data_IF_594598618516
#
_entry.id   IF_594598618516
#
_cell.length_a   1.000
_cell.length_b   1.000
_cell.length_c   1.000
_cell.angle_alpha   90.00
_cell.angle_beta   90.00
_cell.angle_gamma   90.00
#
_symmetry.space_group_name_H-M   'P 1'
#
loop_
_entity.id
_entity.type
_entity.pdbx_description
1 polymer ?
#
# COMPACT_ATOMS: atom_id res chain seq x y z
N UNK A 1 22.39 -3.61 -9.74
CA UNK A 1 21.85 -3.33 -8.61
C UNK A 1 21.30 -2.71 -8.45
N UNK A 2 20.17 -2.74 -8.02
CA UNK A 2 18.73 -1.64 -7.90
C UNK A 2 19.05 -0.79 -6.58
N UNK A 3 18.45 -0.08 -6.20
CA UNK A 3 18.50 1.15 -5.23
C UNK A 3 17.80 0.61 -3.84
N UNK A 4 17.61 -0.95 -3.69
CA UNK A 4 16.87 -1.54 -2.54
C UNK A 4 18.48 -2.06 -1.54
N UNK A 5 19.69 -2.18 -1.82
CA UNK A 5 20.43 -2.88 -1.93
C UNK A 5 21.55 -2.17 -0.91
N UNK A 6 21.35 -1.40 0.21
CA UNK A 6 22.84 -0.80 1.28
C UNK A 6 23.48 -1.30 1.80
N UNK A 7 24.74 -1.53 1.25
CA UNK A 7 26.17 -2.43 1.79
C UNK A 7 26.89 -1.58 2.21
N UNK A 8 27.82 -2.17 3.66
CA UNK A 8 29.46 -1.24 4.00
C UNK A 8 29.93 -2.78 3.33
N UNK A 9 30.89 -2.31 2.37
CA UNK A 9 31.44 -2.76 2.18
C UNK A 9 31.12 -4.86 1.76
N UNK A 10 30.47 -4.84 0.95
CA UNK A 10 29.69 -5.66 0.78
C UNK A 10 28.82 -6.72 1.75
N UNK A 11 28.77 -6.03 2.80
CA UNK A 11 27.96 -6.63 3.87
C UNK A 11 27.08 -6.03 4.10
N UNK A 12 26.26 -6.63 4.71
CA UNK A 12 24.60 -6.11 5.64
C UNK A 12 24.89 -5.12 7.05
N UNK A 13 24.09 -3.91 6.62
CA UNK A 13 24.20 -2.83 7.69
C UNK A 13 23.55 -3.45 8.83
N UNK A 14 24.23 -3.08 10.19
CA UNK A 14 23.74 -3.40 11.63
C UNK A 14 23.12 -2.25 12.05
N UNK A 15 21.99 -2.32 11.96
CA UNK A 15 20.58 -1.21 12.16
C UNK A 15 20.04 -1.94 13.94
N UNK A 16 20.01 -0.38 14.57
CA UNK A 16 19.22 -0.46 15.75
C UNK A 16 17.96 -0.15 15.64
N UNK A 17 16.89 -0.54 15.90
CA UNK A 17 15.18 0.10 16.15
C UNK A 17 15.53 1.37 16.84
N UNK A 18 14.79 2.48 16.35
CA UNK A 18 14.87 3.52 16.62
C UNK A 18 12.95 4.08 17.13
N UNK A 19 12.87 4.86 17.91
CA UNK A 19 11.38 5.16 18.08
C UNK A 19 11.19 6.20 17.48
N UNK A 20 11.11 6.26 16.34
CA UNK A 20 10.75 7.06 14.62
C UNK A 20 10.02 6.50 13.52
N UNK A 21 8.82 7.41 13.07
CA UNK A 21 8.02 6.62 12.06
C UNK A 21 8.21 7.45 11.01
N UNK A 22 7.60 7.09 9.83
CA UNK A 22 7.69 7.77 8.60
C UNK A 22 5.88 7.25 8.04
N UNK A 23 5.09 8.25 8.41
CA UNK A 23 4.40 8.10 7.70
C UNK A 23 3.88 8.53 6.19
N UNK A 24 3.55 7.58 5.24
CA UNK A 24 3.28 7.72 3.44
C UNK A 24 1.91 7.75 3.19
N UNK A 25 1.73 8.98 2.43
CA UNK A 25 0.28 9.30 2.25
C UNK A 25 0.21 9.17 0.63
N UNK A 26 -0.08 8.49 0.08
CA UNK A 26 0.37 8.41 -1.78
C UNK A 26 -0.69 7.83 -2.21
N UNK A 27 -1.72 6.81 -1.93
CA UNK A 27 -2.14 5.77 -2.84
C UNK A 27 -3.64 6.26 -2.95
N UNK A 28 -4.31 6.21 -1.97
CA UNK A 28 -5.83 6.20 -2.00
C UNK A 28 -6.24 7.91 -2.47
N UNK A 29 -7.08 8.56 -3.33
CA UNK A 29 -7.98 9.44 -4.26
C UNK A 29 -9.29 8.97 -3.79
N UNK A 30 -10.53 10.22 -4.08
CA UNK A 30 -11.59 10.10 -4.32
C UNK A 30 -11.52 9.06 -5.73
N UNK A 31 -13.21 8.47 -5.32
CA UNK A 31 -12.98 7.40 -6.16
C UNK A 31 -13.01 7.90 -7.88
N UNK A 32 -13.65 9.18 -8.16
CA UNK A 32 -13.51 9.50 -9.26
C UNK A 32 -12.29 10.44 -10.21
N UNK A 33 -11.26 10.79 -8.95
CA UNK A 33 -9.87 11.10 -9.60
C UNK A 33 -9.18 10.27 -9.56
N UNK A 34 -9.08 8.53 -8.77
CA UNK A 34 -8.44 7.79 -9.09
C UNK A 34 -8.74 6.95 -10.22
N UNK A 35 -10.29 7.37 -10.70
CA UNK A 35 -10.75 6.53 -12.11
C UNK A 35 -9.80 7.72 -13.01
N UNK A 36 -10.50 8.54 -13.35
CA UNK A 36 -9.76 9.27 -14.06
C UNK A 36 -7.99 9.58 -13.96
N UNK A 37 -7.67 9.23 -13.29
CA UNK A 37 -6.18 9.01 -12.82
C UNK A 37 -5.53 7.79 -13.45
N UNK A 38 -6.36 6.93 -13.45
CA UNK A 38 -6.29 5.33 -14.40
C UNK A 38 -6.35 5.66 -15.35
N UNK A 39 -7.18 5.87 -16.27
CA UNK A 39 -7.68 6.15 -17.26
C UNK A 39 -6.69 6.66 -18.30
N UNK A 40 -6.20 8.18 -17.82
CA UNK A 40 -5.11 8.84 -18.16
C UNK A 40 -3.47 8.11 -18.08
N UNK A 41 -3.52 7.43 -17.11
CA UNK A 41 -1.75 6.64 -17.05
C UNK A 41 -2.11 5.58 -18.00
N UNK A 42 -2.35 4.83 -18.16
CA UNK A 42 -2.73 3.68 -19.30
C UNK A 42 -2.75 4.26 -20.71
N UNK A 43 -3.33 5.36 -20.83
CA UNK A 43 -3.08 5.74 -22.30
C UNK A 43 -1.84 6.46 -22.71
N UNK A 44 -0.85 6.93 -21.73
CA UNK A 44 0.59 6.78 -21.55
C UNK A 44 1.21 6.04 -22.75
N UNK A 45 0.74 4.69 -22.54
CA UNK A 45 1.68 3.23 -23.20
C UNK A 45 0.87 2.21 -24.12
N UNK A 46 -0.85 2.55 -23.94
CA UNK A 46 -1.84 1.92 -24.80
C UNK A 46 -2.67 2.64 -25.35
N UNK A 47 -3.01 1.60 -26.34
CA UNK A 47 -3.92 2.18 -27.36
C UNK A 47 -5.82 1.76 -26.94
N UNK A 48 -6.38 2.61 -27.92
CA UNK A 48 -7.97 2.37 -27.41
C UNK A 48 -8.48 1.47 -27.54
N UNK A 49 -7.99 0.81 -27.91
CA UNK A 49 -8.42 -1.10 -27.96
C UNK A 49 -8.85 -1.45 -26.71
N UNK A 50 -7.25 -1.48 -26.62
CA UNK A 50 -6.85 -2.02 -25.28
C UNK A 50 -7.19 -1.54 -24.12
N UNK A 51 -7.72 0.17 -23.96
CA UNK A 51 -8.09 1.17 -22.98
C UNK A 51 -9.40 0.57 -22.38
N UNK A 52 -10.41 -0.14 -23.94
CA UNK A 52 -11.68 -0.35 -24.04
C UNK A 52 -11.69 -1.40 -23.15
N UNK A 53 -10.93 -2.55 -23.34
CA UNK A 53 -10.65 -4.02 -22.89
C UNK A 53 -10.33 -3.72 -21.52
N UNK A 54 -9.37 -3.26 -20.85
CA UNK A 54 -8.93 -3.43 -19.72
C UNK A 54 -9.06 -2.42 -18.82
N UNK A 55 -9.93 -1.80 -19.41
CA UNK A 55 -9.87 -0.53 -18.40
C UNK A 55 -11.82 -0.50 -18.11
N UNK A 56 -12.44 -0.75 -16.48
CA UNK A 56 -13.59 -0.23 -16.68
C UNK A 56 -14.35 0.95 -17.13
N UNK A 57 -15.16 0.88 -18.02
CA UNK A 57 -15.70 2.05 -18.55
C UNK A 57 -16.61 3.14 -17.43
N UNK A 58 -16.38 2.91 -16.04
CA UNK A 58 -17.32 3.38 -15.04
C UNK A 58 -16.52 4.77 -14.39
N UNK A 59 -17.32 5.56 -13.57
CA UNK A 59 -16.95 6.95 -13.41
C UNK A 59 -16.59 7.11 -12.08
N UNK A 60 -16.12 5.68 -11.37
CA UNK A 60 -15.30 5.33 -9.91
C UNK A 60 -14.54 4.22 -9.99
N UNK A 61 -14.17 4.52 -9.53
CA UNK A 61 -12.74 3.56 -9.31
C UNK A 61 -13.44 2.50 -7.99
N UNK A 62 -13.18 1.12 -7.90
CA UNK A 62 -13.47 0.43 -7.36
C UNK A 62 -12.64 -0.56 -6.17
N UNK A 63 -12.39 0.23 -5.09
CA UNK A 63 -11.81 -0.27 -3.95
C UNK A 63 -12.63 -1.52 -2.85
N UNK A 64 -13.16 -2.11 -3.59
CA UNK A 64 -13.60 -3.48 -2.99
C UNK A 64 -12.81 -4.61 -3.33
N UNK A 65 -12.08 -4.86 -4.09
CA UNK A 65 -10.60 -5.09 -4.61
C UNK A 65 -9.56 -5.64 -3.57
N UNK A 66 -9.65 -4.37 -2.42
CA UNK A 66 -8.53 -4.54 -1.74
C UNK A 66 -8.58 -5.74 -0.89
N UNK A 67 -7.64 -6.46 -0.45
CA UNK A 67 -7.36 -7.67 -0.14
C UNK A 67 -7.66 -7.44 1.63
N UNK A 68 -7.15 -6.36 1.89
CA UNK A 68 -7.46 -6.22 3.51
C UNK A 68 -7.11 -4.61 4.18
N UNK A 69 -7.43 -4.43 4.38
CA UNK A 69 -7.09 -2.69 5.79
C UNK A 69 -7.16 -2.74 7.39
N UNK A 70 -6.46 -2.01 7.45
CA UNK A 70 -6.14 -1.57 9.07
C UNK A 70 -7.01 -0.39 9.74
N UNK A 71 -7.88 -0.54 10.50
CA UNK A 71 -7.94 0.80 11.37
C UNK A 71 -6.64 1.35 11.74
N UNK A 72 -6.18 2.92 11.39
CA UNK A 72 -4.85 3.30 12.25
C UNK A 72 -5.55 3.84 13.29
N UNK A 73 -4.90 3.30 14.25
CA UNK A 73 -5.30 4.06 15.77
C UNK A 73 -3.74 4.92 16.16
N UNK A 74 -3.34 5.04 15.60
CA UNK A 74 -1.99 6.30 15.94
C UNK A 74 -2.01 7.44 15.89
N UNK A 75 -1.18 8.46 16.27
CA UNK A 75 -1.70 9.75 16.02
C UNK A 75 -0.59 10.16 14.52
N UNK A 76 -1.80 10.90 13.83
CA UNK A 76 -0.89 11.29 11.98
C UNK A 76 -0.01 12.79 12.95
N UNK A 77 0.74 12.64 12.31
CA UNK A 77 1.88 14.25 12.31
C UNK A 77 0.79 15.52 12.31
N UNK A 78 1.34 16.29 12.77
CA UNK A 78 0.35 17.83 13.13
C UNK A 78 0.34 18.31 11.45
N UNK A 79 1.30 18.25 10.90
CA UNK A 79 1.71 19.05 9.61
C UNK A 79 0.29 18.02 8.46
N UNK A 80 -0.27 17.24 9.17
CA UNK A 80 -1.04 16.49 8.15
C UNK A 80 -2.46 16.68 8.61
N UNK A 81 -2.77 16.89 9.51
CA UNK A 81 -4.07 16.95 10.22
C UNK A 81 -4.89 18.09 9.72
N UNK A 82 -4.85 18.88 9.40
CA UNK A 82 -5.42 19.80 8.56
C UNK A 82 -5.84 19.51 6.89
N UNK A 83 -5.12 18.35 6.77
CA UNK A 83 -5.48 17.76 5.40
C UNK A 83 -6.25 17.02 5.61
N UNK A 84 -6.09 16.21 6.65
CA UNK A 84 -7.20 14.98 7.08
C UNK A 84 -8.72 15.51 7.57
N UNK A 85 -8.42 17.11 7.96
CA UNK A 85 -9.70 17.61 8.34
C UNK A 85 -10.34 18.14 7.32
N UNK A 86 -9.91 18.64 6.35
CA UNK A 86 -10.37 19.29 5.02
C UNK A 86 -10.86 18.00 3.98
N UNK A 87 -10.59 16.48 4.18
CA UNK A 87 -11.19 15.32 3.58
C UNK A 87 -12.45 15.23 3.53
N UNK A 88 -13.07 15.77 2.82
CA UNK A 88 -15.01 15.63 2.23
C UNK A 88 -15.03 14.26 1.55
N UNK A 89 -14.66 13.59 1.71
CA UNK A 89 -15.60 12.44 0.59
C UNK A 89 -15.19 11.15 1.86
N UNK A 90 -16.34 10.40 1.72
CA UNK A 90 -15.94 8.86 2.89
C UNK A 90 -15.75 7.77 1.67
N UNK A 91 -14.81 7.10 2.53
CA UNK A 91 -14.23 5.68 2.10
C UNK A 91 -15.29 5.16 2.63
N UNK A 92 -15.34 4.14 2.28
CA UNK A 92 -16.71 3.28 2.66
C UNK A 92 -15.71 1.21 2.14
N UNK A 93 -15.17 0.75 3.35
CA UNK A 93 -14.49 -0.36 3.60
C UNK A 93 -14.89 -1.02 4.74
N UNK A 94 -15.06 -2.33 5.07
CA UNK A 94 -15.21 -3.29 5.70
C UNK A 94 -13.78 -3.52 6.01
N UNK A 95 -13.19 -3.50 7.11
CA UNK A 95 -11.81 -3.98 7.56
C UNK A 95 -11.72 -4.86 7.92
N UNK A 96 -13.41 -5.88 8.45
CA UNK A 96 -12.99 -7.16 8.95
C UNK A 96 -13.00 -8.30 7.77
N UNK A 97 -12.96 -7.73 6.74
CA UNK A 97 -13.43 -8.83 5.36
C UNK A 97 -11.86 -8.30 4.55
N UNK A 98 -11.20 -9.90 4.71
CA UNK A 98 -10.23 -10.08 3.93
C UNK A 98 -10.39 -10.69 2.82
N UNK A 99 -9.82 -10.40 1.81
CA UNK A 99 -10.21 -11.08 0.18
C UNK A 99 -8.97 -12.17 -0.10
N UNK A 100 -8.30 -12.80 0.81
CA UNK A 100 -6.93 -13.59 0.63
C UNK A 100 -7.06 -14.21 -0.08
N UNK A 101 -6.39 -14.52 -0.89
CA UNK A 101 -5.98 -16.34 -1.64
C UNK A 101 -5.35 -16.99 -0.47
N UNK A 102 -5.15 -18.35 -0.30
CA UNK A 102 -5.10 -19.27 0.39
C UNK A 102 -3.75 -19.41 0.92
N UNK A 103 -2.76 -19.02 -0.21
CA UNK A 103 -1.31 -19.42 0.08
C UNK A 103 -1.28 -18.02 1.07
N UNK A 104 -1.65 -16.66 0.66
CA UNK A 104 -1.51 -15.22 1.33
C UNK A 104 -2.09 -15.47 3.19
N UNK A 105 -3.56 -16.37 3.16
CA UNK A 105 -3.97 -16.50 4.42
C UNK A 105 -3.09 -17.15 5.28
N UNK A 106 -2.04 -18.45 4.81
CA UNK A 106 -1.36 -19.18 5.71
C UNK A 106 -0.15 -18.42 6.07
N UNK A 107 0.25 -17.67 5.02
CA UNK A 107 1.40 -16.55 5.34
C UNK A 107 0.96 -15.89 6.54
N UNK A 108 0.08 -14.67 6.27
CA UNK A 108 -0.73 -13.91 7.26
C UNK A 108 -0.75 -14.53 8.82
N UNK A 109 -1.15 -16.40 9.21
CA UNK A 109 -1.77 -16.45 10.34
C UNK A 109 -0.40 -17.02 10.99
N UNK A 110 0.96 -17.03 9.94
CA UNK A 110 2.01 -17.58 10.66
C UNK A 110 2.61 -16.29 11.42
N UNK A 111 2.63 -15.16 10.19
CA UNK A 111 2.76 -13.71 10.54
C UNK A 111 2.04 -12.69 12.17
N UNK A 112 0.62 -13.72 12.05
CA UNK A 112 0.67 -13.02 13.21
C UNK A 112 0.93 -13.45 14.69
N UNK A 113 0.89 -14.80 14.51
CA UNK A 113 0.84 -15.74 15.52
C UNK A 113 2.67 -16.08 16.28
N UNK A 114 3.56 -15.64 14.90
CA UNK A 114 5.08 -15.62 15.24
C UNK A 114 5.89 -14.55 14.79
N UNK A 115 5.20 -13.46 14.77
CA UNK A 115 6.02 -12.26 13.98
C UNK A 115 7.06 -12.60 12.92
N UNK A 116 6.94 -13.81 12.70
CA UNK A 116 7.88 -13.95 11.28
C UNK A 116 7.39 -14.11 10.09
N UNK A 117 7.81 -12.96 8.87
CA UNK A 117 7.92 -13.22 7.47
C UNK A 117 7.74 -14.13 6.90
N UNK A 118 7.58 -15.25 6.39
CA UNK A 118 8.79 -16.18 5.80
C UNK A 118 9.03 -15.66 4.37
N UNK A 119 9.88 -15.57 3.52
CA UNK A 119 10.31 -15.19 2.92
C UNK A 119 10.74 -13.85 2.61
N UNK A 120 10.53 -13.13 3.89
CA UNK A 120 10.79 -11.51 3.61
C UNK A 120 12.57 -11.61 3.47
N UNK A 121 12.72 -10.58 2.37
CA UNK A 121 14.51 -9.92 2.06
C UNK A 121 14.44 -9.18 3.16
N UNK A 122 15.78 -9.30 3.96
CA UNK A 122 16.28 -8.38 4.83
C UNK A 122 17.55 -8.02 4.39
N UNK A 123 17.61 -6.88 4.11
CA UNK A 123 19.39 -6.25 3.47
C UNK A 123 19.89 -5.72 4.77
N UNK A 124 19.84 -6.30 6.15
CA UNK A 124 19.96 -5.60 7.23
C UNK A 124 20.49 -6.79 8.33
N UNK A 125 20.80 -6.23 9.35
CA UNK A 125 21.38 -7.20 10.54
C UNK A 125 20.48 -6.59 12.09
N UNK A 126 19.58 -6.76 12.84
CA UNK A 126 19.01 -6.11 14.29
C UNK A 126 20.80 -6.18 15.21
N UNK A 127 20.30 -4.90 15.74
CA UNK A 127 21.51 -5.30 16.81
C UNK A 127 20.80 -4.93 18.05
#
# INVERSE_FOLDING_TARGET
KDAQGFRKNERKLNVKHIDAWVYHYGWVKPPFEQQEKQKYFNTLWHDEEWMKKNIKQTNQFDYSTIDSLSLFEGTHPMVMQERINKLNWKFDFDPTKKNFGMKTKILHWIEKRSGLRIGEYKNYKII
#
